data_IF_108987217118
#
_entry.id   IF_108987217118
#
_cell.length_a   1.000
_cell.length_b   1.000
_cell.length_c   1.000
_cell.angle_alpha   90.00
_cell.angle_beta   90.00
_cell.angle_gamma   90.00
#
_symmetry.space_group_name_H-M   'P 1'
#
loop_
_entity.id
_entity.type
_entity.pdbx_description
1 polymer ?
#
# COMPACT_ATOMS: atom_id res chain seq x y z
N UNK A 1 -11.87 -34.84 8.08
CA UNK A 1 -12.70 -33.96 6.99
C UNK A 1 -11.13 -33.50 6.58
N UNK A 2 -11.34 -33.32 5.21
CA UNK A 2 -10.02 -32.96 4.53
C UNK A 2 -9.82 -31.47 4.63
N UNK A 3 -9.20 -30.56 4.95
CA UNK A 3 -8.97 -29.26 4.74
C UNK A 3 -8.60 -29.13 3.42
N UNK A 4 -8.62 -28.74 2.68
CA UNK A 4 -9.22 -28.09 1.47
C UNK A 4 -8.15 -26.89 1.68
N UNK A 5 -6.47 -27.61 1.31
CA UNK A 5 -5.11 -26.73 1.06
C UNK A 5 -5.29 -26.02 -0.39
N UNK A 6 -5.38 -25.53 -0.64
CA UNK A 6 -4.95 -24.29 -1.86
C UNK A 6 -4.21 -23.36 -1.96
N UNK A 7 -2.98 -23.52 -2.13
CA UNK A 7 -1.95 -22.20 -2.65
C UNK A 7 -0.91 -23.17 -2.94
N UNK A 8 -0.63 -24.16 -2.41
CA UNK A 8 0.19 -25.16 -2.66
C UNK A 8 0.71 -26.00 -4.48
N UNK A 9 -0.07 -25.51 -5.23
CA UNK A 9 0.06 -26.21 -6.55
C UNK A 9 0.51 -25.34 -7.85
N UNK A 10 1.36 -24.45 -8.00
CA UNK A 10 1.80 -24.37 -9.13
C UNK A 10 3.32 -23.66 -9.10
N UNK A 11 4.41 -23.79 -7.87
CA UNK A 11 5.92 -23.86 -8.45
C UNK A 11 6.51 -24.86 -8.34
N UNK A 12 6.41 -26.06 -9.49
CA UNK A 12 7.56 -26.89 -9.84
C UNK A 12 8.16 -26.46 -10.75
N UNK A 13 8.79 -25.08 -11.30
CA UNK A 13 10.18 -25.24 -11.68
C UNK A 13 10.65 -23.86 -11.36
N UNK A 14 11.56 -23.82 -9.76
CA UNK A 14 12.60 -22.71 -9.89
C UNK A 14 13.42 -23.03 -8.43
N UNK A 15 13.72 -24.33 -8.42
CA UNK A 15 15.28 -24.69 -7.62
C UNK A 15 16.06 -24.47 -8.04
N UNK A 16 16.86 -23.19 -7.79
CA UNK A 16 18.12 -22.94 -7.72
C UNK A 16 18.76 -21.37 -7.86
N UNK A 17 19.24 -21.01 -6.88
CA UNK A 17 20.19 -19.71 -6.06
C UNK A 17 19.55 -19.35 -4.99
N UNK A 18 19.90 -19.90 -4.08
CA UNK A 18 19.44 -18.75 -2.62
C UNK A 18 20.57 -18.29 -2.22
N UNK A 19 20.70 -17.14 -2.42
CA UNK A 19 21.49 -15.91 -2.05
C UNK A 19 21.79 -14.70 -1.51
N UNK A 20 21.30 -14.83 0.23
CA UNK A 20 21.83 -13.57 0.56
C UNK A 20 20.92 -12.20 0.92
N UNK A 21 19.92 -12.52 1.94
CA UNK A 21 19.49 -10.85 1.71
C UNK A 21 20.14 -10.30 3.67
N UNK A 22 20.34 -8.90 3.53
CA UNK A 22 21.15 -8.24 4.54
C UNK A 22 19.90 -8.31 5.59
N UNK A 23 20.54 -8.72 6.61
CA UNK A 23 20.07 -8.71 8.41
C UNK A 23 20.76 -7.50 9.02
N UNK A 24 19.96 -6.25 9.06
CA UNK A 24 19.48 -5.80 10.25
C UNK A 24 18.58 -6.44 10.73
N UNK A 25 18.55 -7.02 12.03
CA UNK A 25 17.59 -7.90 12.85
C UNK A 25 16.03 -7.46 12.68
N UNK A 26 15.43 -8.59 11.89
CA UNK A 26 14.30 -8.91 11.44
C UNK A 26 13.22 -8.73 12.35
N UNK A 27 12.72 -8.10 12.29
CA UNK A 27 11.28 -8.24 13.58
C UNK A 27 10.82 -9.36 13.53
N UNK A 28 10.20 -10.25 14.02
CA UNK A 28 10.07 -11.77 13.86
C UNK A 28 8.51 -10.74 14.71
N UNK A 29 7.68 -11.23 14.01
CA UNK A 29 5.94 -11.37 14.23
C UNK A 29 5.34 -12.37 14.39
N UNK A 30 5.67 -13.52 14.47
CA UNK A 30 4.78 -14.69 14.84
C UNK A 30 6.27 -15.73 15.07
N UNK A 31 6.80 -15.55 16.41
CA UNK A 31 7.51 -16.89 16.74
C UNK A 31 7.36 -18.76 16.40
N UNK A 32 8.31 -19.22 15.89
CA UNK A 32 8.40 -20.81 15.46
C UNK A 32 9.19 -21.37 14.20
N UNK A 33 8.65 -22.13 13.75
CA UNK A 33 9.90 -22.51 12.72
C UNK A 33 9.07 -23.49 11.87
N UNK A 34 8.99 -22.50 10.73
CA UNK A 34 10.08 -21.01 10.54
C UNK A 34 9.56 -20.13 10.90
N UNK A 35 10.02 -19.00 12.12
CA UNK A 35 9.56 -18.04 12.40
C UNK A 35 9.03 -17.02 10.87
N UNK A 36 8.11 -16.28 11.19
CA UNK A 36 7.31 -15.41 10.61
C UNK A 36 7.62 -13.95 10.41
N UNK A 37 8.65 -13.53 9.62
CA UNK A 37 9.02 -11.90 9.99
C UNK A 37 8.34 -11.07 9.61
N UNK A 38 8.52 -9.93 9.72
CA UNK A 38 8.06 -8.50 9.03
C UNK A 38 8.34 -8.62 7.88
N UNK A 39 9.22 -8.64 7.16
CA UNK A 39 9.76 -8.73 5.50
C UNK A 39 8.90 -9.75 4.71
N UNK A 40 9.00 -10.78 5.90
CA UNK A 40 7.72 -12.38 4.55
C UNK A 40 6.37 -11.57 5.06
N UNK A 41 5.86 -10.77 5.61
CA UNK A 41 4.77 -9.75 5.68
C UNK A 41 4.40 -8.65 4.83
N UNK A 42 5.60 -8.23 4.10
CA UNK A 42 6.26 -7.09 3.69
C UNK A 42 6.25 -7.66 2.08
N UNK A 43 6.84 -8.85 1.99
CA UNK A 43 6.65 -9.55 0.70
C UNK A 43 5.22 -9.88 0.43
N UNK A 44 4.22 -10.57 0.88
CA UNK A 44 2.88 -10.40 0.41
C UNK A 44 2.15 -9.36 0.49
N UNK A 45 2.22 -8.21 1.23
CA UNK A 45 1.52 -6.76 0.95
C UNK A 45 2.00 -6.68 -0.56
N UNK A 46 3.48 -6.88 -1.00
CA UNK A 46 3.68 -6.09 -2.33
C UNK A 46 3.15 -6.64 -3.28
N UNK A 47 2.56 -8.45 -3.03
CA UNK A 47 2.00 -9.12 -4.50
C UNK A 47 0.76 -8.98 -4.24
N UNK A 48 0.01 -8.28 -3.21
CA UNK A 48 -1.06 -8.32 -3.11
C UNK A 48 -1.37 -6.48 -4.00
N UNK A 49 -0.54 -5.48 -3.37
CA UNK A 49 -0.16 -4.10 -3.91
C UNK A 49 -0.02 -4.52 -5.86
N UNK A 50 0.82 -5.59 -5.82
CA UNK A 50 1.02 -5.54 -7.25
C UNK A 50 -0.02 -6.31 -8.07
N UNK A 51 -0.81 -7.29 -8.01
CA UNK A 51 -1.87 -7.83 -8.80
C UNK A 51 -3.36 -7.05 -8.63
N UNK A 52 -3.45 -5.85 -7.82
CA UNK A 52 -4.66 -5.22 -7.33
C UNK A 52 -3.79 -3.78 -8.82
N UNK A 53 -2.91 -3.77 -8.99
CA UNK A 53 -2.21 -2.62 -9.66
C UNK A 53 -2.66 -1.14 -8.23
N UNK A 54 -2.25 -1.47 -7.28
CA UNK A 54 -2.80 -0.08 -6.04
C UNK A 54 -1.67 -0.68 -4.92
N UNK A 55 -1.67 0.69 -4.28
CA UNK A 55 -0.67 1.08 -3.24
C UNK A 55 -1.97 1.00 -1.70
N UNK A 56 -1.56 0.26 -1.24
CA UNK A 56 -2.63 0.04 0.56
C UNK A 56 -2.02 1.55 1.66
N UNK A 57 -2.91 1.59 2.01
CA UNK A 57 -3.02 2.64 2.93
C UNK A 57 -1.82 2.20 4.07
N UNK A 58 -1.40 2.97 5.19
CA UNK A 58 -0.98 2.47 6.27
C UNK A 58 -1.62 1.74 7.25
N UNK A 59 -2.90 1.80 7.31
CA UNK A 59 -4.05 1.19 8.32
C UNK A 59 -4.43 0.01 7.52
N UNK A 60 -4.28 0.23 6.19
CA UNK A 60 -4.58 -1.71 5.11
C UNK A 60 -3.19 -2.45 5.75
N UNK A 61 -2.60 -2.00 5.47
CA UNK A 61 -1.02 -2.79 5.95
C UNK A 61 -1.00 -3.20 6.88
N UNK A 62 -1.78 -2.42 8.13
CA UNK A 62 -1.35 -2.79 9.80
C UNK A 62 -2.86 -3.57 9.94
N UNK A 63 -3.71 -3.52 9.48
CA UNK A 63 -4.79 -4.73 8.78
C UNK A 63 -4.56 -6.21 8.61
N UNK A 64 -4.23 -5.92 7.41
CA UNK A 64 -3.28 -7.00 6.77
C UNK A 64 -1.89 -7.68 7.81
N UNK A 65 -1.31 -6.78 8.78
CA UNK A 65 -0.31 -7.61 9.06
C UNK A 65 -0.73 -8.13 10.71
N UNK A 66 -1.73 -7.77 11.08
CA UNK A 66 -2.70 -8.11 12.18
C UNK A 66 -3.16 -9.38 11.64
N UNK A 67 -4.07 -9.69 10.46
CA UNK A 67 -4.50 -10.73 10.13
C UNK A 67 -3.58 -11.83 10.09
N UNK A 68 -2.36 -11.49 9.40
CA UNK A 68 -1.54 -12.44 9.14
C UNK A 68 -1.00 -13.11 10.60
N UNK A 69 -0.56 -11.68 11.35
CA UNK A 69 -0.36 -12.32 12.58
C UNK A 69 -1.39 -13.37 13.15
N UNK A 70 -2.03 -13.30 13.06
CA UNK A 70 -3.31 -14.40 14.19
C UNK A 70 -3.53 -15.80 13.42
N UNK A 71 -3.42 -15.77 11.53
CA UNK A 71 -3.53 -17.00 10.90
C UNK A 71 -2.15 -17.82 11.41
N UNK A 72 -1.05 -17.13 11.09
CA UNK A 72 0.15 -17.67 11.16
C UNK A 72 0.43 -17.91 12.18
N UNK A 73 -0.22 -18.04 13.71
CA UNK A 73 0.06 -18.05 15.01
C UNK A 73 -0.19 -19.99 14.96
N UNK A 74 -1.50 -20.24 13.63
CA UNK A 74 -2.20 -21.29 14.05
C UNK A 74 -1.55 -22.35 12.97
N UNK A 75 -0.59 -21.92 11.73
CA UNK A 75 -0.03 -22.81 10.89
C UNK A 75 0.65 -23.66 11.39
N UNK A 76 0.51 -25.03 10.38
CA UNK A 76 1.58 -25.73 11.17
C UNK A 76 3.28 -25.76 10.29
N UNK A 77 4.18 -26.34 10.88
CA UNK A 77 5.19 -25.86 10.08
C UNK A 77 5.13 -26.08 8.07
N UNK A 78 4.39 -26.84 7.71
CA UNK A 78 4.61 -26.80 6.82
C UNK A 78 3.70 -25.59 6.15
N UNK A 79 2.55 -25.29 6.25
CA UNK A 79 1.99 -24.29 5.86
C UNK A 79 2.58 -22.85 6.22
N UNK A 80 3.40 -22.98 7.53
CA UNK A 80 4.46 -21.94 7.40
C UNK A 80 6.05 -21.32 6.27
N UNK A 81 5.93 -22.41 5.82
CA UNK A 81 6.95 -23.09 4.78
C UNK A 81 6.41 -22.27 3.18
N UNK A 82 4.94 -22.55 2.98
CA UNK A 82 3.95 -21.82 2.09
C UNK A 82 4.01 -20.71 1.64
N UNK A 83 3.77 -19.99 3.14
CA UNK A 83 3.95 -18.72 2.99
C UNK A 83 5.15 -17.50 2.80
N UNK A 84 6.07 -18.63 3.75
CA UNK A 84 7.36 -17.91 2.97
C UNK A 84 7.89 -17.88 1.57
N UNK A 85 7.60 -18.95 0.80
CA UNK A 85 6.89 -18.90 -0.47
C UNK A 85 7.28 -17.18 -1.44
N UNK A 86 6.20 -16.26 -0.75
CA UNK A 86 6.33 -15.08 -0.84
C UNK A 86 7.56 -14.28 -1.11
N UNK A 87 8.45 -14.49 -0.64
CA UNK A 87 9.49 -13.89 -0.25
C UNK A 87 10.36 -14.42 -1.89
N UNK A 88 10.56 -15.75 -2.41
CA UNK A 88 11.23 -16.41 -3.36
C UNK A 88 10.42 -15.72 -4.33
N UNK A 89 9.21 -15.72 -4.82
CA UNK A 89 8.38 -14.78 -5.47
C UNK A 89 8.52 -13.79 -6.00
N UNK A 90 8.54 -12.56 -4.73
CA UNK A 90 9.02 -11.66 -4.96
C UNK A 90 10.57 -11.36 -5.41
N UNK A 91 11.58 -11.94 -4.99
CA UNK A 91 12.74 -12.13 -5.42
C UNK A 91 12.92 -12.48 -6.83
N UNK A 92 11.64 -13.57 -7.08
CA UNK A 92 11.83 -13.84 -8.92
C UNK A 92 11.39 -13.20 -9.75
N UNK A 93 10.10 -12.08 -9.31
CA UNK A 93 9.92 -10.94 -10.11
C UNK A 93 10.55 -9.91 -10.11
N UNK A 94 11.63 -9.85 -9.37
CA UNK A 94 12.73 -8.84 -9.13
C UNK A 94 13.73 -9.05 -10.98
N UNK A 95 13.68 -10.02 -11.66
CA UNK A 95 14.69 -10.41 -12.34
C UNK A 95 13.45 -11.05 -14.09
N UNK A 96 12.06 -10.70 -13.64
CA UNK A 96 11.33 -11.10 -14.50
C UNK A 96 11.22 -9.33 -15.85
N UNK A 97 10.91 -10.19 -17.18
CA UNK A 97 10.84 -9.27 -18.05
C UNK A 97 9.01 -8.90 -18.25
N UNK A 98 8.72 -7.53 -18.51
CA UNK A 98 7.00 -7.09 -18.86
C UNK A 98 6.07 -7.98 -18.93
N UNK A 99 6.54 -8.67 -20.33
CA UNK A 99 5.74 -10.29 -20.64
C UNK A 99 5.26 -11.08 -19.49
N UNK A 100 6.50 -11.44 -18.76
CA UNK A 100 6.59 -12.40 -17.75
C UNK A 100 5.60 -11.68 -16.15
N UNK A 101 5.81 -10.12 -15.87
CA UNK A 101 5.11 -9.73 -15.27
C UNK A 101 3.54 -10.15 -15.39
N UNK A 102 3.06 -9.43 -16.37
CA UNK A 102 1.87 -9.52 -16.80
C UNK A 102 0.77 -10.72 -16.84
N UNK A 103 1.86 -11.84 -17.33
CA UNK A 103 1.28 -13.23 -16.68
C UNK A 103 1.15 -13.70 -15.36
N UNK A 104 2.40 -13.50 -14.81
CA UNK A 104 2.05 -13.81 -13.23
C UNK A 104 1.16 -12.51 -12.81
N UNK A 105 1.15 -11.63 -13.37
CA UNK A 105 0.15 -11.05 -12.28
C UNK A 105 -1.32 -11.67 -12.59
N UNK A 106 -1.48 -11.62 -13.87
CA UNK A 106 -2.82 -12.38 -13.85
C UNK A 106 -3.61 -13.57 -13.46
N UNK A 107 -2.38 -14.70 -13.30
CA UNK A 107 -2.45 -15.99 -12.57
C UNK A 107 -2.40 -15.65 -11.12
N UNK A 108 -2.07 -14.48 -10.54
CA UNK A 108 -1.79 -14.32 -8.95
C UNK A 108 -3.34 -13.79 -8.38
N UNK A 109 -3.98 -12.61 -9.50
CA UNK A 109 -5.40 -12.30 -9.59
C UNK A 109 -6.38 -13.60 -9.56
N UNK A 110 -6.18 -14.67 -10.56
CA UNK A 110 -7.45 -15.53 -10.74
C UNK A 110 -6.85 -16.54 -9.37
N UNK A 111 -5.64 -16.68 -8.77
CA UNK A 111 -5.38 -17.43 -7.64
C UNK A 111 -6.28 -16.65 -6.28
N UNK A 112 -5.95 -15.47 -5.88
CA UNK A 112 -6.39 -14.81 -4.74
C UNK A 112 -8.18 -14.45 -5.35
N UNK A 113 -8.41 -14.25 -6.09
CA UNK A 113 -10.09 -14.10 -6.64
C UNK A 113 -10.72 -15.58 -6.01
N UNK A 114 -9.97 -16.91 -6.97
CA UNK A 114 -10.34 -18.33 -5.90
C UNK A 114 -10.59 -18.01 -5.11
N UNK A 115 -9.65 -18.33 -4.06
CA UNK A 115 -9.06 -18.24 -2.96
C UNK A 115 -10.70 -17.43 -1.69
N UNK A 116 -10.44 -16.16 -2.37
CA UNK A 116 -11.10 -15.61 -1.41
C UNK A 116 -13.14 -16.08 -1.50
N UNK A 117 -13.35 -17.05 -3.00
CA UNK A 117 -14.54 -17.20 -3.29
C UNK A 117 -14.90 -18.32 -2.37
N UNK A 118 -14.02 -19.12 -2.01
CA UNK A 118 -13.86 -20.61 -1.80
C UNK A 118 -13.40 -20.57 -0.03
N UNK A 119 -12.86 -19.87 0.81
CA UNK A 119 -13.04 -19.40 1.77
C UNK A 119 -12.94 -18.25 2.40
N UNK A 120 -14.51 -17.61 2.49
CA UNK A 120 -14.56 -16.72 3.24
C UNK A 120 -14.40 -16.38 4.77
N UNK A 121 -14.01 -16.87 5.29
CA UNK A 121 -13.50 -17.09 6.73
C UNK A 121 -12.13 -16.56 6.57
N UNK A 122 -11.17 -16.65 5.19
CA UNK A 122 -9.96 -16.26 5.38
C UNK A 122 -10.35 -14.78 5.26
N UNK A 123 -9.13 -14.11 6.42
CA UNK A 123 -9.12 -12.51 6.71
C UNK A 123 -8.13 -11.90 5.80
N UNK A 124 -7.29 -12.60 5.40
CA UNK A 124 -6.93 -12.51 4.12
C UNK A 124 -7.15 -11.96 3.05
N UNK A 125 -7.85 -13.38 2.50
CA UNK A 125 -8.41 -12.87 1.26
C UNK A 125 -9.93 -12.39 1.10
N UNK A 126 -10.44 -11.65 2.56
CA UNK A 126 -11.68 -11.00 3.14
C UNK A 126 -10.85 -9.75 2.74
N UNK A 127 -9.73 -9.20 2.93
CA UNK A 127 -9.24 -8.09 2.54
C UNK A 127 -8.69 -8.22 1.07
N UNK A 128 -8.35 -9.39 0.13
CA UNK A 128 -8.14 -8.82 -0.99
C UNK A 128 -9.66 -8.78 -1.69
N UNK A 129 -10.30 -9.19 -1.55
CA UNK A 129 -11.83 -8.74 -2.29
C UNK A 129 -12.50 -7.34 -1.69
N UNK A 130 -11.86 -7.02 -0.49
CA UNK A 130 -12.42 -5.52 -0.04
C UNK A 130 -11.34 -4.55 -0.87
N UNK A 131 -10.27 -4.87 -0.85
CA UNK A 131 -9.36 -3.84 -1.40
C UNK A 131 -9.41 -3.99 -3.34
N UNK A 132 -10.11 -4.91 -3.59
CA UNK A 132 -10.34 -5.16 -5.13
C UNK A 132 -11.33 -4.36 -5.76
N UNK A 133 -12.63 -4.62 -4.73
CA UNK A 133 -14.01 -3.70 -4.76
C UNK A 133 -13.21 -1.91 -4.94
N UNK A 134 -12.96 -1.52 -3.35
CA UNK A 134 -12.60 -0.36 -3.02
C UNK A 134 -11.62 0.36 -4.10
N UNK A 135 -10.60 0.03 -4.53
CA UNK A 135 -9.98 0.25 -6.12
C UNK A 135 -10.26 0.82 -7.04
N UNK A 136 -11.63 -0.19 -7.55
CA UNK A 136 -12.20 0.12 -8.36
C UNK A 136 -14.10 0.63 -8.44
N UNK A 137 -14.24 1.26 -6.74
CA UNK A 137 -15.91 1.95 -6.56
C UNK A 137 -15.31 3.50 -6.82
N UNK A 138 -16.10 4.13 -7.68
CA UNK A 138 -16.17 4.80 -7.26
C UNK A 138 -16.71 6.08 -6.48
N UNK A 139 -16.23 6.77 -5.95
CA UNK A 139 -16.94 7.99 -5.18
C UNK A 139 -17.57 9.00 -5.45
N UNK A 140 -16.42 9.59 -6.68
CA UNK A 140 -16.70 11.04 -7.12
C UNK A 140 -16.16 10.72 -8.86
N UNK A 141 -17.09 11.52 -9.82
CA UNK A 141 -17.09 11.18 -11.37
C UNK A 141 -16.98 12.78 -11.76
N UNK A 142 -16.16 13.21 -12.84
CA UNK A 142 -16.35 14.25 -13.34
C UNK A 142 -15.71 13.58 -14.94
N UNK A 143 -16.45 14.22 -16.15
CA UNK A 143 -16.27 13.25 -17.04
C UNK A 143 -15.40 12.24 -17.43
N UNK A 144 -13.88 11.95 -17.58
CA UNK A 144 -13.15 11.04 -17.37
C UNK A 144 -12.72 10.57 -16.06
N UNK A 145 -12.29 11.51 -15.45
CA UNK A 145 -11.75 11.58 -14.02
C UNK A 145 -12.98 10.91 -12.98
N UNK A 146 -12.05 9.96 -12.68
CA UNK A 146 -12.74 9.00 -11.54
C UNK A 146 -12.03 8.79 -10.22
N UNK A 147 -12.56 9.36 -9.24
CA UNK A 147 -12.15 9.17 -7.58
C UNK A 147 -12.71 7.80 -7.15
N UNK A 148 -11.60 6.67 -6.80
CA UNK A 148 -12.19 5.97 -6.81
C UNK A 148 -11.92 5.92 -4.90
N UNK A 149 -12.48 4.85 -4.38
CA UNK A 149 -11.91 5.05 -2.38
C UNK A 149 -11.07 4.72 -2.35
N UNK A 150 -10.12 4.00 -2.99
CA UNK A 150 -8.65 3.82 -2.68
C UNK A 150 -8.22 5.20 -2.59
N UNK A 151 -8.20 6.22 -3.43
CA UNK A 151 -7.75 7.42 -3.57
C UNK A 151 -8.22 7.93 -2.67
N UNK A 152 -9.71 8.48 -1.68
CA UNK A 152 -9.85 9.24 -1.00
C UNK A 152 -9.42 8.49 0.74
N UNK A 153 -9.12 7.46 0.71
CA UNK A 153 -8.57 6.70 1.66
C UNK A 153 -7.05 7.41 1.73
N UNK A 154 -5.89 7.24 0.89
CA UNK A 154 -4.70 7.47 0.19
C UNK A 154 -4.48 9.00 0.75
N UNK A 155 -5.53 9.92 0.12
CA UNK A 155 -5.65 11.20 0.63
C UNK A 155 -6.01 11.97 2.07
N UNK A 156 -7.20 11.05 2.78
CA UNK A 156 -7.32 11.36 4.35
C UNK A 156 -6.03 10.75 4.99
N UNK A 157 -5.15 9.83 4.85
CA UNK A 157 -3.99 9.34 5.17
C UNK A 157 -2.99 10.78 4.85
N UNK A 158 -2.89 10.86 4.20
CA UNK A 158 -1.79 12.33 3.60
C UNK A 158 -2.11 13.06 4.17
N UNK A 159 -3.26 13.60 4.76
CA UNK A 159 -3.70 14.48 5.15
C UNK A 159 -3.67 14.39 7.09
N UNK A 160 -3.62 13.42 7.70
CA UNK A 160 -3.01 13.35 8.36
C UNK A 160 -0.87 13.31 8.96
N UNK A 161 -0.96 12.68 7.77
CA UNK A 161 0.70 13.09 7.43
C UNK A 161 1.13 14.19 7.75
N UNK A 162 0.26 15.37 6.77
CA UNK A 162 0.91 16.87 7.06
C UNK A 162 0.56 17.64 7.43
N UNK A 163 -0.29 17.05 8.38
CA UNK A 163 -0.29 17.73 10.21
C UNK A 163 0.89 17.57 11.00
N UNK A 164 1.20 16.28 11.17
CA UNK A 164 2.42 15.65 11.93
C UNK A 164 3.10 14.30 11.21
N UNK A 165 4.15 14.80 10.17
CA UNK A 165 4.74 13.78 9.82
C UNK A 165 5.56 12.84 10.45
N UNK A 166 6.43 13.15 11.48
CA UNK A 166 7.06 12.34 12.09
C UNK A 166 6.10 11.16 13.15
N UNK A 167 4.95 11.35 13.23
CA UNK A 167 3.94 10.82 14.56
C UNK A 167 2.43 10.90 13.86
N UNK A 168 1.83 10.84 12.91
CA UNK A 168 0.69 11.29 12.38
C UNK A 168 -0.27 10.43 12.84
N UNK A 169 -1.37 11.57 13.73
CA UNK A 169 -2.59 11.39 14.44
C UNK A 169 -3.76 10.79 13.20
N UNK A 170 -4.33 9.54 13.26
CA UNK A 170 -4.85 9.17 12.19
C UNK A 170 -6.48 9.81 12.53
N UNK A 171 -7.17 9.79 11.16
CA UNK A 171 -8.67 10.52 11.52
C UNK A 171 -9.17 8.99 11.84
N UNK A 172 -9.91 9.42 12.66
CA UNK A 172 -11.29 8.50 13.22
C UNK A 172 -12.57 8.21 12.10
N UNK A 173 -13.15 7.59 12.35
CA UNK A 173 -14.57 7.47 11.09
C UNK A 173 -15.19 8.36 11.04
N UNK A 174 -15.52 9.33 11.91
CA UNK A 174 -16.19 10.93 12.27
C UNK A 174 -16.00 11.71 11.30
N UNK A 175 -14.78 12.13 11.23
CA UNK A 175 -13.27 12.69 10.74
C UNK A 175 -12.98 12.54 9.37
N UNK A 176 -13.05 10.97 9.00
CA UNK A 176 -13.39 10.74 7.61
C UNK A 176 -14.11 10.75 6.40
N UNK A 177 -15.61 10.62 7.36
CA UNK A 177 -16.70 11.06 6.97
C UNK A 177 -16.83 12.40 6.41
N UNK A 178 -16.38 13.42 6.97
CA UNK A 178 -16.60 14.84 6.91
C UNK A 178 -15.39 15.46 6.33
N UNK A 179 -14.19 14.95 6.19
CA UNK A 179 -13.61 14.83 5.09
C UNK A 179 -13.95 14.50 3.94
N UNK A 180 -14.55 13.22 3.53
CA UNK A 180 -15.45 12.97 2.03
C UNK A 180 -16.62 13.27 1.78
N UNK A 181 -17.76 13.84 2.69
CA UNK A 181 -18.99 15.04 2.50
C UNK A 181 -18.27 16.26 2.52
N UNK A 182 -16.83 16.84 2.69
CA UNK A 182 -16.84 17.64 2.19
C UNK A 182 -15.64 17.44 0.66
N UNK A 183 -15.10 16.66 0.46
CA UNK A 183 -15.06 16.17 -1.07
C UNK A 183 -15.69 16.79 -1.78
N UNK A 184 -17.08 15.50 -1.63
CA UNK A 184 -18.27 15.22 -2.41
C UNK A 184 -19.02 16.37 -2.43
N UNK A 185 -19.45 17.69 -1.70
CA UNK A 185 -19.89 18.41 -1.62
C UNK A 185 -19.10 19.83 -2.80
N UNK A 186 -17.96 19.84 -3.05
CA UNK A 186 -17.02 20.72 -3.31
C UNK A 186 -16.35 20.49 -4.97
N UNK A 187 -16.78 18.74 -5.12
CA UNK A 187 -15.74 17.87 -6.05
C UNK A 187 -16.13 18.67 -7.42
N UNK A 188 -17.56 19.60 -7.44
CA UNK A 188 -17.89 19.78 -9.11
C UNK A 188 -17.66 20.85 -9.22
N UNK A 189 -17.19 22.27 -7.92
CA UNK A 189 -16.32 23.31 -7.98
C UNK A 189 -14.45 23.27 -7.87
N UNK A 190 -13.97 21.86 -7.52
CA UNK A 190 -12.78 21.89 -8.03
C UNK A 190 -12.26 22.21 -9.32
N UNK A 191 -11.08 22.59 -9.62
CA UNK A 191 -10.58 22.78 -11.25
C UNK A 191 -10.19 21.23 -11.44
N UNK A 192 -9.91 21.68 -12.90
CA UNK A 192 -9.21 20.13 -13.02
C UNK A 192 -8.34 19.80 -12.75
N UNK A 193 -7.15 20.14 -12.01
CA UNK A 193 -5.75 20.06 -11.74
C UNK A 193 -5.84 19.41 -10.57
N UNK A 194 -7.05 19.89 -9.42
CA UNK A 194 -7.64 19.43 -8.61
C UNK A 194 -7.84 18.65 -8.37
N UNK A 195 -8.88 17.89 -9.28
CA UNK A 195 -9.48 16.28 -9.43
C UNK A 195 -8.64 15.54 -10.22
N UNK A 196 -7.29 15.84 -10.88
CA UNK A 196 -6.39 14.80 -11.45
C UNK A 196 -5.47 14.42 -10.25
N UNK A 197 -5.35 15.63 -9.41
CA UNK A 197 -4.37 15.31 -8.56
C UNK A 197 -4.98 14.39 -7.71
N UNK A 198 -6.31 14.11 -7.51
CA UNK A 198 -7.18 13.36 -6.59
C UNK A 198 -7.17 12.31 -7.04
N UNK A 199 -7.01 11.93 -8.44
CA UNK A 199 -6.71 10.65 -9.43
C UNK A 199 -5.97 10.21 -8.61
N UNK A 200 -5.70 8.49 -7.97
CA UNK A 200 -4.97 7.41 -8.05
C UNK A 200 -4.00 8.23 -6.81
N UNK A 201 -5.05 9.41 -6.22
CA UNK A 201 -3.77 9.43 -4.64
C UNK A 201 -3.11 8.69 -3.70
N UNK A 202 -3.48 7.34 -3.83
CA UNK A 202 -2.84 6.73 -3.22
C UNK A 202 -1.62 6.16 -3.40
N UNK A 203 -1.52 6.46 -4.78
CA UNK A 203 -0.20 6.41 -5.63
C UNK A 203 1.05 6.97 -5.60
N UNK A 204 0.33 8.33 -5.16
CA UNK A 204 0.82 9.95 -5.24
C UNK A 204 1.31 9.58 -3.25
N UNK A 205 0.44 9.58 -2.64
CA UNK A 205 0.25 9.00 -0.97
C UNK A 205 1.86 8.42 -0.83
N UNK A 206 1.98 6.67 -2.04
CA UNK A 206 3.04 6.19 -1.19
C UNK A 206 4.53 6.68 -1.83
N UNK A 207 4.33 7.41 -2.69
CA UNK A 207 5.88 8.27 -3.35
C UNK A 207 6.01 8.63 -1.94
N UNK A 208 5.48 9.80 -1.65
CA UNK A 208 5.34 10.53 -0.27
C UNK A 208 5.81 10.04 0.76
N UNK A 209 5.07 8.57 1.05
CA UNK A 209 6.15 8.00 2.33
C UNK A 209 7.07 7.40 1.82
N UNK A 210 7.52 6.89 0.51
CA UNK A 210 8.93 6.29 0.16
C UNK A 210 9.77 7.05 0.63
N UNK A 211 9.42 8.45 0.09
CA UNK A 211 11.25 10.14 -0.01
C UNK A 211 10.74 10.49 1.85
N UNK A 212 9.82 10.24 2.38
CA UNK A 212 10.14 10.68 3.82
C UNK A 212 10.73 9.62 4.40
N UNK A 213 10.66 8.12 4.31
CA UNK A 213 11.24 6.66 5.24
C UNK A 213 13.20 7.16 4.27
N UNK A 214 12.86 7.21 3.38
CA UNK A 214 14.84 6.64 2.91
C UNK A 214 15.49 8.42 2.98
N UNK A 215 14.74 9.68 3.09
CA UNK A 215 15.25 10.87 3.28
C UNK A 215 16.01 10.77 4.50
N UNK A 216 17.34 10.30 4.83
CA UNK A 216 17.95 10.95 6.38
C UNK A 216 18.52 12.52 6.64
N UNK A 217 18.77 13.15 5.51
CA UNK A 217 18.72 14.60 5.63
C UNK A 217 17.85 15.03 6.21
N UNK A 218 18.07 15.59 7.76
CA UNK A 218 17.35 16.72 8.57
C UNK A 218 16.46 18.20 8.19
N UNK A 219 17.95 18.33 7.27
CA UNK A 219 17.18 20.17 6.65
C UNK A 219 16.56 19.82 5.93
N UNK A 220 16.18 18.78 4.64
CA UNK A 220 15.35 18.30 4.03
C UNK A 220 13.91 18.07 4.40
N UNK A 221 14.16 17.06 4.96
CA UNK A 221 12.81 17.17 6.17
C UNK A 221 11.85 17.89 6.80
N UNK A 222 13.33 19.03 7.72
CA UNK A 222 12.73 20.39 8.16
C UNK A 222 12.01 21.36 7.08
N UNK A 223 12.38 21.56 5.94
CA UNK A 223 12.51 21.96 4.39
C UNK A 223 10.78 21.71 4.33
N UNK A 224 10.43 20.34 3.60
CA UNK A 224 9.29 19.70 3.96
C UNK A 224 8.14 20.10 5.13
N UNK A 225 8.44 20.05 5.93
CA UNK A 225 7.75 20.11 7.62
C UNK A 225 7.33 21.45 7.57
N UNK A 226 8.06 22.48 7.10
CA UNK A 226 7.70 23.78 6.69
C UNK A 226 6.74 24.18 5.79
N UNK A 227 6.73 23.42 4.41
CA UNK A 227 5.51 23.26 3.13
C UNK A 227 4.23 22.78 4.00
N UNK A 228 4.34 22.01 4.33
CA UNK A 228 3.48 21.09 4.85
C UNK A 228 2.47 22.25 5.77
N UNK A 229 3.17 22.52 7.13
CA UNK A 229 2.82 23.45 7.68
C UNK A 229 2.00 24.97 7.21
N UNK A 230 2.12 25.29 6.25
CA UNK A 230 1.79 26.28 5.25
C UNK A 230 0.54 25.87 4.67
N UNK A 231 0.34 24.69 4.49
CA UNK A 231 -1.12 23.79 4.42
C UNK A 231 -2.64 24.15 5.54
N UNK A 232 -2.28 24.64 7.14
CA UNK A 232 -3.04 25.09 7.33
C UNK A 232 -3.86 23.82 8.13
N UNK A 233 -3.48 22.54 8.19
CA UNK A 233 -3.79 21.56 8.21
C UNK A 233 -3.76 20.57 9.55
N UNK A 234 -4.11 20.82 10.53
CA UNK A 234 -4.40 20.40 11.69
C UNK A 234 -4.61 18.90 12.21
N UNK A 235 -3.79 18.39 13.34
CA UNK A 235 -3.67 16.91 13.66
C UNK A 235 -5.59 16.92 14.23
N UNK A 236 -6.29 15.68 14.20
CA UNK A 236 -7.29 15.77 14.59
C UNK A 236 -8.65 16.73 13.97
N UNK A 237 -8.55 17.75 13.43
CA UNK A 237 -9.44 18.58 12.97
C UNK A 237 -9.59 18.54 11.39
N UNK A 238 -10.81 17.93 10.87
CA UNK A 238 -11.33 17.68 9.60
C UNK A 238 -11.09 19.10 9.27
N UNK A 239 -10.05 18.91 7.75
CA UNK A 239 -9.65 20.12 7.16
C UNK A 239 -11.09 20.83 6.74
N UNK A 240 -10.80 22.25 6.15
CA UNK A 240 -12.12 22.84 4.87
C UNK A 240 -11.73 22.58 3.73
N UNK A 241 -12.28 23.00 2.66
CA UNK A 241 -12.44 22.71 1.17
C UNK A 241 -11.16 23.50 0.87
N UNK A 242 -10.84 24.81 0.99
CA UNK A 242 -9.39 25.66 1.27
C UNK A 242 -8.39 24.72 1.78
N UNK A 243 -7.86 24.07 2.50
CA UNK A 243 -7.10 23.79 2.72
C UNK A 243 -6.78 22.76 1.97
N UNK A 244 -7.94 21.39 1.83
CA UNK A 244 -7.47 20.06 0.56
C UNK A 244 -7.34 20.72 -0.34
N UNK A 245 -7.28 22.05 -1.42
CA UNK A 245 -7.59 22.10 -2.09
C UNK A 245 -5.89 22.68 -1.95
N UNK A 246 -5.11 23.21 -1.33
CA UNK A 246 -3.81 23.66 -0.99
C UNK A 246 -3.05 22.48 -0.88
N UNK A 247 -3.39 21.36 -0.25
CA UNK A 247 -2.88 19.82 0.28
C UNK A 247 -2.88 19.07 -0.80
N UNK A 248 -3.54 19.26 -1.82
CA UNK A 248 -4.00 19.02 -3.13
C UNK A 248 -3.06 19.58 -4.32
N UNK A 249 -1.99 20.25 -4.41
CA UNK A 249 -1.05 20.86 -5.08
C UNK A 249 0.00 20.12 -4.83
N UNK A 250 0.52 19.83 -5.90
CA UNK A 250 1.93 19.37 -6.44
C UNK A 250 3.59 20.17 -5.96
N UNK A 251 2.64 21.23 -5.17
CA UNK A 251 4.00 22.47 -4.97
C UNK A 251 3.84 21.80 -3.41
N UNK A 252 3.28 21.16 -2.99
CA UNK A 252 3.42 20.30 -1.68
C UNK A 252 4.56 19.41 -1.69
N UNK A 253 4.24 18.58 -2.21
CA UNK A 253 4.71 17.21 -2.29
C UNK A 253 5.51 16.98 -3.28
N UNK A 254 5.51 17.61 -4.92
CA UNK A 254 6.18 17.18 -5.60
C UNK A 254 7.37 17.01 -5.59
N UNK A 255 8.32 17.84 -4.79
CA UNK A 255 10.01 17.36 -4.90
C UNK A 255 10.18 16.29 -3.93
N UNK A 256 9.27 15.69 -3.44
CA UNK A 256 8.88 14.31 -2.56
C UNK A 256 9.11 13.09 -3.51
N UNK A 257 8.47 13.49 -4.63
CA UNK A 257 7.88 12.72 -5.71
C UNK A 257 8.94 12.66 -6.70
N UNK A 258 9.41 13.53 -7.14
CA UNK A 258 11.13 13.32 -7.52
C UNK A 258 12.05 12.61 -6.92
N UNK A 259 12.20 12.79 -5.21
CA UNK A 259 13.28 11.93 -4.40
C UNK A 259 12.61 10.17 -4.16
N UNK A 260 11.63 10.40 -4.47
CA UNK A 260 10.88 8.61 -4.75
C UNK A 260 11.75 8.19 -6.08
N UNK A 261 11.45 8.87 -6.66
CA UNK A 261 11.50 8.26 -8.55
C UNK A 261 13.33 8.47 -8.37
N UNK A 262 14.02 9.44 -7.98
CA UNK A 262 15.61 9.16 -7.65
C UNK A 262 15.87 7.90 -6.68
N UNK A 263 15.04 7.06 -5.88
CA UNK A 263 15.93 6.10 -5.12
C UNK A 263 14.99 4.99 -5.64
N UNK A 264 14.58 5.39 -7.31
CA UNK A 264 14.23 3.60 -8.34
C UNK A 264 12.65 3.43 -7.79
N UNK A 265 11.86 4.61 -6.86
CA UNK A 265 10.85 3.59 -6.60
C UNK A 265 9.87 3.82 -7.92
N UNK A 266 9.26 2.61 -8.20
CA UNK A 266 8.26 2.27 -9.24
C UNK A 266 6.92 2.54 -9.23
N UNK A 267 5.75 3.29 -8.89
CA UNK A 267 4.45 3.61 -8.19
C UNK A 267 3.45 2.10 -8.75
N UNK A 268 4.14 2.14 -10.24
CA UNK A 268 2.84 1.13 -10.88
C UNK A 268 3.44 -0.24 -11.28
N UNK A 269 4.85 -0.05 -11.53
CA UNK A 269 5.56 -1.21 -12.19
C UNK A 269 6.06 -1.72 -10.91
N UNK A 270 6.64 -3.25 -11.24
CA UNK A 270 7.45 -3.90 -10.07
C UNK A 270 8.99 -3.60 -10.33
N UNK A 271 8.87 -3.08 -8.90
CA UNK A 271 10.79 -2.33 -8.55
C UNK A 271 11.54 -3.47 -8.35
N UNK A 272 12.61 -3.48 -9.54
CA UNK A 272 13.52 -4.36 -9.74
C UNK A 272 14.41 -4.32 -8.61
N UNK A 273 14.69 -3.30 -8.13
CA UNK A 273 15.28 -3.43 -6.27
C UNK A 273 14.39 -3.09 -5.38
N UNK A 274 14.49 -3.88 -4.52
CA UNK A 274 13.98 -3.81 -3.30
C UNK A 274 14.79 -2.74 -1.94
N UNK A 275 15.06 -2.33 -2.68
CA UNK A 275 15.86 -1.18 -1.97
C UNK A 275 14.98 -0.44 -0.64
N UNK A 276 13.94 -0.40 -1.47
CA UNK A 276 12.98 1.15 -0.95
C UNK A 276 12.07 0.19 -0.54
N UNK A 277 12.09 -0.16 1.23
CA UNK A 277 10.65 -0.74 1.74
C UNK A 277 9.81 0.35 1.85
N UNK A 278 8.30 0.67 1.67
CA UNK A 278 7.67 1.85 1.97
C UNK A 278 6.45 1.17 3.29
N UNK A 279 6.37 1.36 4.22
CA UNK A 279 5.06 1.32 4.86
C UNK A 279 4.21 2.63 5.04
#
# INVERSE_FOLDING_TARGET
MKKVLSVALLLVFSCLLAGVSLQAEEKIIVPGEPPITAFAVDCHIRLLEFVLTTRLTVAQKESFQAAIAEECAEMSTEEKQDFLEAVALVDSLSEADEETLEEIQGDLEEDFQKTAAEVPEDAAAQLFSRLQKESTRKVLEDGEIVISVQAVEGFVEYLAFLSQPDQPVWYDASATAAINDTLIKNFAAMSKEEKESLEDFQITWYMIRAAWQNVEDQQKKDAWRKVFSGCGVKSGEAPDVARIKVALSDKIYGEMLDEASGFGVEPFEWAAELAVRVW
#
